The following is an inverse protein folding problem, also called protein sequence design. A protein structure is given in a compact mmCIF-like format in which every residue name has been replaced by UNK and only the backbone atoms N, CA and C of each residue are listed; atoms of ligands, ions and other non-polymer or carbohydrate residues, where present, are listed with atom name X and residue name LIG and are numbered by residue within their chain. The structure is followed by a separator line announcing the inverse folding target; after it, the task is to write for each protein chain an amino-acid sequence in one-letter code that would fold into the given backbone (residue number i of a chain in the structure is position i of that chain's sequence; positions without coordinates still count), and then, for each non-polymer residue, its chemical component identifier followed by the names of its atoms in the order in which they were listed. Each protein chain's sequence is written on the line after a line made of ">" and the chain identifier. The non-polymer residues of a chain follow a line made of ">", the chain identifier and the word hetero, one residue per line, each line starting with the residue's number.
data_IF_040503395705
#
_entry.id   IF_040503395705
#
_cell.length_a   1.000
_cell.length_b   1.000
_cell.length_c   1.000
_cell.angle_alpha   90.00
_cell.angle_beta   90.00
_cell.angle_gamma   90.00
#
_symmetry.space_group_name_H-M   'P 1'
#
loop_
_entity.id
_entity.type
_entity.pdbx_description
1 polymer ?
#
# COMPACT_ATOMS: atom_id res chain seq x y z
N UNK A 1 -21.96 -11.23 -14.64
CA UNK A 1 -20.97 -11.00 -13.98
C UNK A 1 -21.99 -8.87 -12.98
N UNK A 2 -22.24 -9.14 -12.24
CA UNK A 2 -22.63 -7.88 -12.07
C UNK A 2 -22.02 -6.06 -12.24
N UNK A 3 -22.19 -5.98 -13.01
CA UNK A 3 -21.21 -4.92 -13.80
C UNK A 3 -20.27 -3.52 -12.42
N UNK A 4 -19.63 -3.67 -12.80
CA UNK A 4 -18.51 -3.15 -11.59
C UNK A 4 -18.57 -1.78 -12.29
N UNK A 5 -18.93 -0.50 -11.60
CA UNK A 5 -18.48 1.03 -12.28
C UNK A 5 -17.12 0.94 -12.14
N UNK A 6 -16.23 0.67 -11.36
CA UNK A 6 -14.74 0.98 -11.20
C UNK A 6 -13.81 -0.59 -10.22
N UNK A 7 -12.56 -0.26 -10.54
CA UNK A 7 -11.78 -1.37 -9.87
C UNK A 7 -11.71 -3.33 -10.85
N UNK A 8 -12.31 -3.29 -11.66
CA UNK A 8 -12.00 -4.05 -12.67
C UNK A 8 -11.02 -5.01 -12.71
N UNK A 9 -10.01 -4.14 -13.23
CA UNK A 9 -8.39 -4.15 -12.99
C UNK A 9 -7.89 -4.55 -11.64
N UNK A 10 -8.36 -4.17 -10.62
CA UNK A 10 -8.20 -4.73 -9.38
C UNK A 10 -7.89 -6.41 -9.06
N UNK A 11 -9.38 -6.31 -9.57
CA UNK A 11 -9.56 -7.59 -9.10
C UNK A 11 -9.49 -9.21 -10.51
N UNK A 12 -9.24 -8.05 -11.57
CA UNK A 12 -8.58 -9.09 -12.83
C UNK A 12 -7.12 -9.61 -12.64
N UNK A 13 -5.96 -8.72 -12.21
CA UNK A 13 -5.06 -8.61 -11.85
C UNK A 13 -4.63 -9.40 -10.32
N UNK A 14 -5.29 -9.29 -9.35
CA UNK A 14 -5.46 -10.00 -8.39
C UNK A 14 -5.27 -11.33 -8.42
N UNK A 15 -6.32 -11.94 -9.81
CA UNK A 15 -6.44 -13.11 -9.56
C UNK A 15 -5.57 -13.76 -10.64
N UNK A 16 -4.85 -12.66 -11.63
CA UNK A 16 -4.09 -13.58 -13.26
C UNK A 16 -2.78 -13.55 -11.87
N UNK A 17 -2.29 -13.10 -10.78
CA UNK A 17 -0.68 -12.55 -10.02
C UNK A 17 -1.03 -14.28 -9.68
N UNK A 18 -2.45 -14.61 -8.86
CA UNK A 18 -2.15 -16.21 -8.95
C UNK A 18 -1.81 -17.56 -9.60
N UNK A 19 -2.49 -17.21 -10.78
CA UNK A 19 -1.99 -18.16 -11.74
C UNK A 19 -0.40 -18.09 -11.86
N UNK A 20 0.07 -17.09 -12.66
CA UNK A 20 1.31 -16.20 -13.27
C UNK A 20 1.97 -15.47 -12.41
N UNK A 21 3.26 -15.20 -12.95
CA UNK A 21 4.11 -14.20 -12.42
C UNK A 21 3.34 -12.93 -13.25
N UNK A 22 3.78 -11.63 -12.64
CA UNK A 22 3.28 -10.95 -13.07
C UNK A 22 4.73 -9.79 -13.45
N UNK A 23 4.43 -8.86 -14.64
CA UNK A 23 5.29 -8.44 -15.54
C UNK A 23 5.39 -6.68 -15.62
N UNK A 24 6.58 -5.90 -15.52
CA UNK A 24 6.21 -4.88 -15.90
C UNK A 24 6.56 -4.35 -16.92
N UNK A 25 5.52 -3.00 -17.44
CA UNK A 25 5.73 -2.34 -18.64
C UNK A 25 7.04 -1.16 -18.19
N UNK A 26 8.13 -1.27 -18.59
CA UNK A 26 8.99 -0.26 -18.05
C UNK A 26 9.18 0.82 -19.33
N UNK A 27 9.02 0.60 -20.60
CA UNK A 27 9.25 1.17 -21.66
C UNK A 27 8.53 2.50 -22.47
N UNK A 28 7.06 2.46 -21.98
CA UNK A 28 6.01 3.12 -22.03
C UNK A 28 5.60 3.89 -21.02
N UNK A 29 5.42 5.35 -21.22
CA UNK A 29 4.85 6.59 -20.67
C UNK A 29 3.75 6.60 -20.45
N UNK A 30 2.52 6.43 -19.86
CA UNK A 30 1.76 7.25 -19.66
C UNK A 30 1.06 8.31 -18.89
N UNK A 31 0.92 9.09 -20.01
CA UNK A 31 -0.05 10.80 -19.76
C UNK A 31 -1.55 10.49 -19.15
N UNK A 32 -1.30 10.95 -17.77
CA UNK A 32 -3.16 10.43 -17.34
C UNK A 32 -3.75 11.97 -17.87
N UNK A 33 -4.80 11.80 -18.27
CA UNK A 33 -6.28 13.53 -18.18
C UNK A 33 -6.50 13.88 -17.11
N UNK A 34 -6.08 14.86 -16.97
CA UNK A 34 -6.84 15.76 -15.86
C UNK A 34 -8.36 15.89 -15.89
N UNK A 35 -8.93 15.63 -16.73
CA UNK A 35 -10.21 15.68 -16.93
C UNK A 35 -10.79 15.76 -15.74
N UNK A 36 -12.19 16.69 -15.51
CA UNK A 36 -12.98 16.14 -14.76
C UNK A 36 -14.04 15.00 -14.65
N UNK A 37 -14.58 13.73 -14.30
CA UNK A 37 -15.14 13.07 -14.73
C UNK A 37 -16.16 11.86 -14.00
N UNK A 38 -17.47 12.07 -14.22
CA UNK A 38 -18.26 11.46 -13.24
C UNK A 38 -18.78 9.86 -13.72
N UNK A 39 -18.24 9.56 -14.81
CA UNK A 39 -18.36 8.26 -15.19
C UNK A 39 -18.13 6.95 -14.14
N UNK A 40 -17.54 6.91 -13.18
CA UNK A 40 -16.85 6.00 -12.03
C UNK A 40 -16.75 6.57 -10.63
N UNK A 41 -17.01 5.65 -9.89
CA UNK A 41 -17.07 6.22 -8.20
C UNK A 41 -16.07 6.60 -7.18
N UNK A 42 -14.96 6.11 -8.13
CA UNK A 42 -13.40 6.46 -7.95
C UNK A 42 -12.37 6.34 -8.65
N UNK A 43 -11.75 7.69 -8.63
CA UNK A 43 -10.45 7.95 -9.51
C UNK A 43 -10.17 8.96 -9.81
N UNK A 44 -8.73 9.23 -10.59
CA UNK A 44 -8.67 10.92 -11.06
C UNK A 44 -9.60 11.78 -11.79
N UNK A 45 -10.55 11.41 -12.39
CA UNK A 45 -11.75 12.55 -12.43
C UNK A 45 -12.58 12.24 -11.57
N UNK A 46 -13.01 11.85 -10.55
CA UNK A 46 -13.64 12.05 -9.55
C UNK A 46 -13.05 12.92 -8.86
N UNK A 47 -11.75 12.55 -8.06
CA UNK A 47 -10.94 13.43 -7.40
C UNK A 47 -11.19 14.84 -8.28
N UNK A 48 -10.83 14.93 -9.39
CA UNK A 48 -10.92 16.44 -9.76
C UNK A 48 -12.18 16.75 -9.71
N UNK A 49 -13.61 16.39 -9.86
CA UNK A 49 -14.86 16.70 -9.51
C UNK A 49 -15.11 17.46 -8.05
N UNK A 50 -14.52 16.57 -6.79
CA UNK A 50 -14.49 16.73 -5.79
C UNK A 50 -13.42 17.87 -5.37
N UNK A 51 -12.35 17.45 -5.78
CA UNK A 51 -11.72 18.99 -5.52
C UNK A 51 -12.00 20.36 -5.87
N UNK A 52 -12.43 20.38 -7.19
CA UNK A 52 -13.36 21.80 -7.68
C UNK A 52 -14.78 21.95 -6.95
N UNK A 53 -15.39 21.25 -6.92
CA UNK A 53 -16.73 21.34 -5.51
C UNK A 53 -16.25 21.62 -3.89
N UNK A 54 -14.88 21.56 -3.65
CA UNK A 54 -14.63 22.10 -2.35
C UNK A 54 -15.32 21.65 -1.36
N UNK A 55 -15.89 20.35 -1.40
CA UNK A 55 -16.34 19.37 -0.70
C UNK A 55 -15.51 18.59 0.36
N UNK A 56 -14.02 18.40 -0.18
CA UNK A 56 -13.25 16.93 0.26
C UNK A 56 -11.86 18.12 0.46
N UNK A 57 -10.88 17.56 1.59
CA UNK A 57 -9.84 18.07 1.48
C UNK A 57 -8.90 16.89 0.65
N UNK A 58 -8.43 16.90 -0.36
CA UNK A 58 -7.69 16.27 -1.23
C UNK A 58 -6.55 15.82 -0.70
N UNK A 59 -5.70 16.70 -0.08
CA UNK A 59 -4.57 16.43 0.04
C UNK A 59 -4.44 15.57 1.30
N UNK A 60 -5.60 14.81 2.11
CA UNK A 60 -5.21 13.60 3.03
C UNK A 60 -4.99 12.44 1.94
N UNK A 61 -4.05 11.85 2.56
CA UNK A 61 -3.68 10.68 1.76
C UNK A 61 -2.95 9.63 3.21
N UNK A 62 -2.71 8.60 2.75
CA UNK A 62 -2.16 7.42 3.65
C UNK A 62 -1.25 7.73 4.54
N UNK A 63 -1.04 7.48 5.78
CA UNK A 63 0.15 7.47 6.40
C UNK A 63 1.03 6.81 6.34
N UNK A 64 2.46 7.08 5.28
CA UNK A 64 3.38 6.17 5.11
C UNK A 64 3.87 5.01 6.00
N UNK A 65 3.51 5.48 7.49
CA UNK A 65 3.66 4.23 8.52
C UNK A 65 3.35 3.32 8.10
N UNK A 66 1.42 3.24 7.67
CA UNK A 66 1.33 1.88 6.96
C UNK A 66 2.06 0.71 6.05
N UNK A 67 2.48 1.70 5.41
CA UNK A 67 3.49 0.72 4.61
C UNK A 67 4.53 0.04 4.98
N UNK A 68 5.47 0.72 6.34
CA UNK A 68 6.43 0.24 6.74
C UNK A 68 5.98 -0.84 7.82
N UNK A 69 4.78 -0.96 8.45
CA UNK A 69 4.08 -1.69 9.07
C UNK A 69 3.89 -3.29 8.05
N UNK A 70 3.15 -3.08 6.75
CA UNK A 70 2.80 -4.03 5.82
C UNK A 70 4.40 -4.13 5.35
N UNK A 71 5.50 -3.65 5.29
CA UNK A 71 6.81 -3.97 4.81
C UNK A 71 7.73 -4.76 5.67
N UNK A 72 7.71 -4.60 7.00
CA UNK A 72 8.19 -5.35 8.34
C UNK A 72 7.65 -6.83 8.24
N UNK A 73 6.26 -7.01 8.42
CA UNK A 73 5.19 -8.15 7.92
C UNK A 73 5.55 -8.82 6.83
N UNK A 74 5.59 -8.30 5.51
CA UNK A 74 6.33 -9.20 4.40
C UNK A 74 7.98 -9.69 4.60
N UNK A 75 8.99 -8.67 5.29
CA UNK A 75 10.14 -9.11 5.51
C UNK A 75 9.94 -10.29 6.64
N UNK A 76 9.18 -9.96 7.45
CA UNK A 76 9.37 -10.98 8.50
C UNK A 76 8.60 -12.91 8.28
N UNK A 77 7.72 -12.34 7.38
CA UNK A 77 7.51 -13.76 7.11
C UNK A 77 8.46 -14.35 5.52
N UNK A 78 8.72 -13.63 4.66
CA UNK A 78 10.36 -14.33 3.82
C UNK A 78 11.31 -14.69 4.50
N UNK A 79 11.35 -13.23 5.73
CA UNK A 79 12.59 -14.67 6.65
C UNK A 79 12.76 -15.73 6.86
N UNK A 80 11.77 -15.81 7.66
CA UNK A 80 11.58 -17.72 8.06
C UNK A 80 9.99 -18.05 7.58
N UNK A 81 9.63 -18.78 6.14
CA UNK A 81 8.27 -19.35 5.89
C UNK A 81 7.93 -20.76 6.24
N UNK A 82 8.47 -21.31 7.25
CA UNK A 82 8.78 -22.43 7.91
C UNK A 82 8.01 -22.12 9.58
N UNK A 83 8.26 -21.03 9.83
CA UNK A 83 7.46 -20.77 11.59
C UNK A 83 6.45 -21.12 11.63
N UNK A 84 5.77 -21.58 12.85
CA UNK A 84 4.21 -21.71 13.21
C UNK A 84 3.43 -20.56 12.93
N UNK A 85 1.81 -21.11 12.94
CA UNK A 85 0.95 -19.91 12.84
C UNK A 85 1.29 -18.74 14.07
N UNK A 86 1.65 -19.61 15.50
CA UNK A 86 1.10 -19.31 16.17
C UNK A 86 2.69 -18.27 16.82
N UNK A 87 3.81 -19.11 16.15
CA UNK A 87 5.00 -17.78 16.45
C UNK A 87 4.90 -16.85 14.88
N UNK A 88 4.37 -16.98 13.78
CA UNK A 88 4.21 -15.94 13.06
C UNK A 88 3.17 -14.45 13.76
N UNK A 89 1.93 -14.76 14.27
CA UNK A 89 0.91 -14.11 15.45
C UNK A 89 1.92 -13.73 15.98
N UNK A 90 2.68 -14.05 16.67
CA UNK A 90 3.63 -13.40 18.06
C UNK A 90 4.70 -12.67 17.10
N UNK A 91 5.48 -12.96 15.94
CA UNK A 91 6.07 -11.69 15.31
C UNK A 91 5.62 -10.38 15.10
N UNK A 92 4.59 -11.00 14.59
CA UNK A 92 2.92 -10.23 13.92
C UNK A 92 2.53 -8.97 15.08
N UNK A 93 2.39 -9.37 16.34
CA UNK A 93 2.29 -8.41 17.37
C UNK A 93 3.70 -7.80 17.93
N UNK A 94 4.58 -7.91 17.75
CA UNK A 94 5.99 -6.84 18.14
C UNK A 94 5.78 -6.38 17.08
N UNK A 95 5.15 -6.46 15.89
CA UNK A 95 5.35 -5.21 14.82
C UNK A 95 4.20 -4.47 14.93
N UNK A 96 3.07 -4.67 15.28
CA UNK A 96 1.82 -3.65 15.82
C UNK A 96 0.58 -4.48 15.92
N UNK A 97 0.05 -4.11 17.20
CA UNK A 97 -0.89 -4.87 17.75
C UNK A 97 -1.94 -5.08 16.64
N UNK A 98 -2.71 -3.74 15.66
CA UNK A 98 -3.36 -3.91 14.81
C UNK A 98 -3.00 -4.88 13.86
N UNK A 99 -1.47 -5.21 13.29
CA UNK A 99 -1.31 -6.45 12.54
C UNK A 99 -1.83 -7.78 13.08
N UNK A 100 -1.44 -8.05 14.49
CA UNK A 100 -1.76 -8.50 15.10
C UNK A 100 -3.79 -9.49 15.20
N UNK A 101 -3.95 -8.55 15.59
CA UNK A 101 -5.49 -8.48 15.76
C UNK A 101 -6.28 -8.57 14.32
N UNK A 102 -5.63 -7.54 13.21
CA UNK A 102 -6.16 -8.39 11.91
C UNK A 102 -5.64 -9.85 11.14
N UNK A 103 -4.56 -10.06 11.82
CA UNK A 103 -4.53 -12.08 11.53
C UNK A 103 -5.26 -12.91 12.20
N UNK A 104 -5.10 -12.27 13.55
CA UNK A 104 -6.09 -13.07 14.39
C UNK A 104 -7.47 -13.16 14.11
N UNK A 105 -8.03 -11.93 13.57
CA UNK A 105 -9.60 -12.20 12.86
C UNK A 105 -9.82 -13.05 11.86
N UNK A 106 -9.08 -13.04 10.80
CA UNK A 106 -8.36 -13.78 9.69
C UNK A 106 -8.56 -15.48 10.11
N UNK A 107 -7.85 -15.66 11.17
CA UNK A 107 -7.72 -16.75 11.35
C UNK A 107 -6.61 -17.20 10.73
N UNK A 108 -5.62 -16.57 10.81
CA UNK A 108 -4.17 -16.95 10.03
C UNK A 108 -3.78 -18.17 10.72
N UNK A 109 -3.43 -18.20 12.19
CA UNK A 109 -2.85 -19.06 12.57
C UNK A 109 -3.48 -20.76 12.31
N UNK A 110 -5.14 -20.82 12.35
CA UNK A 110 -5.42 -22.05 12.08
C UNK A 110 -5.05 -22.39 10.03
N UNK A 111 -5.08 -21.42 9.35
CA UNK A 111 -5.35 -21.52 8.03
C UNK A 111 -3.77 -22.04 7.97
N UNK A 112 -3.02 -21.39 8.54
CA UNK A 112 -1.18 -21.42 8.35
C UNK A 112 -0.86 -22.64 8.63
N UNK A 113 -1.58 -23.26 9.59
CA UNK A 113 -1.37 -24.61 10.48
C UNK A 113 -0.80 -25.79 9.32
N UNK A 114 -2.38 -25.72 9.03
CA UNK A 114 -2.95 -26.50 7.72
C UNK A 114 -1.87 -26.31 6.68
N UNK A 115 -1.87 -25.72 5.91
CA UNK A 115 -1.04 -25.13 4.83
C UNK A 115 0.55 -25.69 4.73
N UNK A 116 0.99 -25.37 6.27
CA UNK A 116 2.30 -25.75 6.28
C UNK A 116 2.41 -27.73 6.78
N UNK A 117 1.07 -28.23 7.52
CA UNK A 117 1.31 -29.29 7.52
C UNK A 117 1.34 -30.25 6.43
N UNK A 118 0.79 -29.73 5.33
CA UNK A 118 0.53 -29.94 4.04
C UNK A 118 1.87 -30.61 3.20
N UNK A 119 2.70 -29.47 3.37
CA UNK A 119 4.07 -29.51 2.53
C UNK A 119 4.98 -28.17 3.01
N UNK A 120 6.08 -28.61 3.43
CA UNK A 120 7.16 -27.91 3.96
C UNK A 120 8.08 -26.95 3.30
N UNK A 121 8.38 -26.86 2.05
CA UNK A 121 9.01 -26.61 1.18
C UNK A 121 8.63 -25.05 1.10
N UNK A 122 10.12 -23.92 1.17
CA UNK A 122 9.90 -23.04 1.24
C UNK A 122 8.86 -21.99 0.13
N UNK A 123 9.31 -22.46 -0.90
CA UNK A 123 8.54 -22.18 -2.44
C UNK A 123 7.12 -22.20 -2.15
N UNK A 124 6.77 -23.47 -1.57
CA UNK A 124 5.37 -23.89 -1.52
C UNK A 124 4.57 -23.21 -0.72
N UNK A 125 5.54 -23.27 0.69
CA UNK A 125 4.89 -22.12 1.78
C UNK A 125 4.71 -20.87 1.35
N UNK A 126 5.73 -20.06 0.49
CA UNK A 126 6.00 -18.52 0.16
C UNK A 126 4.69 -18.24 -0.73
N UNK A 127 4.70 -19.20 -1.83
CA UNK A 127 3.29 -19.20 -2.40
C UNK A 127 1.91 -19.48 -1.90
N UNK A 128 1.60 -20.24 -0.89
CA UNK A 128 0.70 -20.30 -0.33
C UNK A 128 0.50 -19.10 0.62
N UNK A 129 1.31 -18.38 1.51
CA UNK A 129 1.53 -17.15 1.89
C UNK A 129 1.31 -16.18 0.93
N UNK A 130 1.49 -15.85 -0.32
CA UNK A 130 0.66 -14.72 -1.08
C UNK A 130 -0.73 -15.27 -1.50
N UNK A 131 -0.96 -16.54 -2.17
CA UNK A 131 -2.50 -16.66 -1.99
C UNK A 131 -3.17 -16.54 -1.03
N UNK A 132 -2.81 -16.89 0.00
CA UNK A 132 -3.49 -16.45 2.01
C UNK A 132 -3.60 -14.70 1.89
N UNK A 133 -2.19 -14.32 1.94
CA UNK A 133 -2.19 -12.32 1.86
C UNK A 133 -2.10 -12.14 0.50
N UNK A 134 -3.10 -11.95 -0.11
CA UNK A 134 -3.49 -11.44 -1.37
C UNK A 134 -3.67 -10.01 -1.27
N UNK A 135 -4.18 -9.55 -3.13
CA UNK A 135 -4.17 -7.65 -2.81
C UNK A 135 -5.43 -7.33 -2.28
N UNK A 136 -6.46 -8.12 -1.64
CA UNK A 136 -7.53 -7.86 -0.81
C UNK A 136 -7.05 -7.97 0.59
N UNK A 137 -6.19 -9.04 0.85
CA UNK A 137 -5.56 -8.68 2.32
C UNK A 137 -4.66 -7.74 2.53
N UNK A 138 -3.81 -7.45 1.75
CA UNK A 138 -3.29 -6.48 1.52
C UNK A 138 -4.00 -4.89 1.64
N UNK A 139 -5.17 -4.50 1.21
CA UNK A 139 -5.84 -3.39 1.17
C UNK A 139 -6.90 -3.70 2.14
N UNK A 140 -7.37 -4.47 2.76
CA UNK A 140 -8.10 -4.67 4.22
C UNK A 140 -6.90 -4.40 5.63
N UNK A 141 -5.90 -4.69 5.25
CA UNK A 141 -4.76 -4.77 6.85
C UNK A 141 -4.60 -2.64 6.43
N UNK A 142 -4.18 -2.57 5.02
CA UNK A 142 -3.67 -1.13 5.12
C UNK A 142 -5.09 -0.04 5.53
N UNK A 143 -6.75 -0.82 5.10
CA UNK A 143 -7.70 0.42 5.69
C UNK A 143 -7.96 -0.21 7.04
N UNK A 144 -7.99 -1.07 7.85
CA UNK A 144 -7.86 -1.05 9.70
C UNK A 144 -6.38 -0.33 9.78
N UNK A 145 -5.28 -0.50 9.53
CA UNK A 145 -4.59 -0.13 9.74
C UNK A 145 -4.87 1.82 10.12
N UNK A 146 -5.34 2.19 8.65
CA UNK A 146 -5.35 3.61 8.18
C UNK A 146 -6.91 4.10 9.34
N UNK A 147 -7.63 3.11 9.82
CA UNK A 147 -9.41 3.35 10.40
C UNK A 147 -8.93 3.29 11.62
N UNK A 148 -7.48 2.82 12.33
CA UNK A 148 -7.07 3.07 13.39
C UNK A 148 -5.47 3.70 14.25
N UNK A 149 -4.73 3.26 13.68
CA UNK A 149 -3.57 3.59 14.24
C UNK A 149 -2.72 4.94 13.39
N UNK A 150 -3.08 5.15 11.92
CA UNK A 150 -2.48 6.02 11.19
C UNK A 150 -3.09 6.09 10.51
N UNK A 151 -4.29 7.41 11.34
CA UNK A 151 -5.39 7.72 10.18
C UNK A 151 -4.65 8.64 8.94
N UNK A 152 -5.63 8.76 8.13
CA UNK A 152 -5.18 9.73 6.78
C UNK A 152 -4.43 11.45 7.32
N UNK A 153 -3.40 11.14 7.04
CA UNK A 153 -2.92 12.75 7.27
C UNK A 153 -2.48 13.31 5.60
N UNK A 154 -2.30 14.64 6.12
CA UNK A 154 -2.16 15.67 5.14
C UNK A 154 -0.81 15.28 4.21
N UNK A 155 -0.93 15.34 2.94
CA UNK A 155 0.39 15.01 2.16
C UNK A 155 0.96 15.34 2.62
N UNK A 156 1.84 16.75 2.92
CA UNK A 156 2.99 17.26 2.95
C UNK A 156 3.57 17.15 4.45
N UNK A 157 2.86 16.50 4.99
CA UNK A 157 2.67 15.43 5.97
C UNK A 157 3.50 14.22 6.00
N UNK A 158 3.02 13.70 5.17
CA UNK A 158 3.26 12.30 4.67
C UNK A 158 4.59 11.90 4.02
N UNK A 159 4.98 13.47 2.76
CA UNK A 159 5.85 13.41 2.12
C UNK A 159 7.33 14.17 3.15
N UNK A 160 7.10 14.41 4.11
CA UNK A 160 8.35 14.67 5.21
C UNK A 160 8.50 13.15 5.71
N UNK A 161 7.81 12.19 6.33
CA UNK A 161 7.87 10.67 6.78
C UNK A 161 8.48 9.82 5.77
N UNK A 162 8.18 10.10 4.99
CA UNK A 162 8.31 9.42 3.78
C UNK A 162 10.11 9.32 3.08
N UNK A 163 10.16 10.62 3.05
CA UNK A 163 12.01 10.69 2.94
C UNK A 163 12.43 10.67 3.80
N UNK A 164 12.31 10.57 5.22
CA UNK A 164 12.94 10.40 6.77
C UNK A 164 13.12 8.69 5.99
N UNK A 165 12.23 7.76 5.80
CA UNK A 165 12.11 6.79 6.05
C UNK A 165 12.97 6.30 4.53
N UNK A 166 12.84 6.86 3.63
CA UNK A 166 13.52 6.30 2.58
C UNK A 166 15.41 6.97 2.64
N UNK A 167 15.33 7.77 3.67
CA UNK A 167 17.03 8.53 4.02
C UNK A 167 17.60 8.87 3.05
N UNK A 168 16.40 10.00 2.15
CA UNK A 168 16.53 10.78 1.10
C UNK A 168 16.72 12.06 1.38
N UNK A 169 17.41 13.05 0.91
CA UNK A 169 17.47 14.55 1.10
C UNK A 169 16.28 15.20 0.87
N UNK A 170 15.50 15.61 2.25
CA UNK A 170 13.91 16.41 1.72
C UNK A 170 14.36 17.79 0.73
N UNK A 171 13.58 17.75 -0.13
CA UNK A 171 14.10 19.56 -0.49
C UNK A 171 13.41 20.80 0.54
N UNK A 172 14.40 21.38 0.44
CA UNK A 172 14.11 22.33 1.41
C UNK A 172 12.72 23.33 1.56
N UNK A 173 12.02 23.56 0.95
CA UNK A 173 10.87 24.10 0.44
C UNK A 173 9.83 23.09 0.99
N UNK A 174 9.90 21.83 1.50
CA UNK A 174 9.19 20.87 1.84
C UNK A 174 9.11 21.06 3.98
N UNK A 175 10.58 21.46 3.77
CA UNK A 175 10.88 21.51 5.39
C UNK A 175 10.17 22.61 6.07
N UNK A 176 9.68 24.00 5.29
CA UNK A 176 9.80 25.19 6.20
C UNK A 176 8.39 25.47 6.00
N UNK A 177 7.49 25.08 5.51
CA UNK A 177 6.12 25.13 5.10
C UNK A 177 4.84 24.26 5.35
N UNK A 178 4.03 24.76 6.49
CA UNK A 178 2.71 23.39 6.05
C UNK A 178 1.80 23.60 5.02
N UNK A 179 1.51 24.24 4.35
CA UNK A 179 1.22 24.89 3.24
C UNK A 179 1.88 25.86 2.02
N UNK A 180 1.91 24.84 1.05
CA UNK A 180 2.69 24.84 -0.07
C UNK A 180 1.62 25.48 -1.53
N UNK A 181 2.93 26.64 -2.30
CA UNK A 181 2.13 27.35 -3.59
C UNK A 181 2.17 25.79 -4.35
N UNK A 182 1.70 26.42 -5.78
CA UNK A 182 1.51 25.34 -6.46
C UNK A 182 2.79 25.31 -7.15
N UNK A 183 3.63 26.52 -7.15
CA UNK A 183 5.22 26.69 -7.87
C UNK A 183 6.04 25.59 -6.39
N UNK A 184 6.12 25.95 -5.55
CA UNK A 184 6.33 25.03 -4.29
C UNK A 184 6.33 23.63 -4.21
N UNK A 185 5.08 22.93 -4.57
CA UNK A 185 4.63 21.44 -5.25
C UNK A 185 5.65 21.20 -6.22
N UNK A 186 5.63 22.39 -7.41
CA UNK A 186 6.10 21.94 -8.64
C UNK A 186 7.91 21.33 -8.58
N UNK A 187 8.30 22.04 -7.12
CA UNK A 187 9.91 22.02 -7.09
C UNK A 187 10.06 20.84 -6.68
N UNK A 188 8.83 20.04 -5.65
CA UNK A 188 8.83 18.91 -4.89
C UNK A 188 8.42 17.99 -5.74
N UNK A 189 7.49 17.98 -7.02
CA UNK A 189 6.94 17.04 -7.54
C UNK A 189 8.64 16.66 -9.05
N UNK A 190 8.92 17.99 -8.87
CA UNK A 190 10.59 18.06 -10.44
C UNK A 190 12.04 17.31 -9.43
N UNK A 191 11.53 17.54 -8.38
CA UNK A 191 12.48 16.18 -6.99
C UNK A 191 12.08 15.06 -7.55
N UNK A 192 11.07 14.61 -7.62
CA UNK A 192 10.37 13.36 -8.02
C UNK A 192 11.47 12.41 -8.95
N UNK A 193 10.81 13.31 -10.30
CA UNK A 193 11.04 13.35 -11.44
C UNK A 193 12.96 13.28 -11.88
N UNK A 194 13.29 13.56 -11.14
CA UNK A 194 14.78 13.42 -11.39
C UNK A 194 15.73 12.87 -10.37
N UNK A 195 14.99 11.52 -9.82
CA UNK A 195 15.58 10.30 -9.42
C UNK A 195 16.57 10.32 -8.43
N UNK A 196 16.20 11.29 -7.65
CA UNK A 196 17.01 11.18 -6.38
C UNK A 196 16.41 10.20 -5.07
N UNK A 197 15.39 9.29 -6.19
CA UNK A 197 14.57 7.83 -5.55
C UNK A 197 15.85 6.76 -5.95
N UNK A 198 16.79 7.14 -5.87
CA UNK A 198 17.70 5.36 -6.31
C UNK A 198 17.54 4.43 -5.49
N UNK A 199 16.98 3.62 -5.86
CA UNK A 199 16.45 2.01 -5.65
C UNK A 199 17.28 1.71 -3.88
N UNK A 200 16.76 1.06 -3.27
CA UNK A 200 17.08 0.60 -2.22
C UNK A 200 17.34 -0.98 -2.84
#
# INVERSE_FOLDING_TARGET
>A
MPCRQAGQDFYFLNKLAKLASLGDIRDTTVYPSARPSGRVPFGTGRRMLRFLEGGHDEYLIYDPRVFSVLKAWLEEFAREPGSSGAELLARAAAISPHLHAFLDRNGFAFVWERIRGANRRHEYLTRQFHGWFDGFKTLKLIHELSAGAFPPIHMFKALKILFQQMNIPMPDVLAVTECQTIDEQMIILDFFRRGSIVNP
#
